data_IF_017134293970
#
_entry.id   IF_017134293970
#
_cell.length_a   1.000
_cell.length_b   1.000
_cell.length_c   1.000
_cell.angle_alpha   90.00
_cell.angle_beta   90.00
_cell.angle_gamma   90.00
#
_symmetry.space_group_name_H-M   'P 1'
#
loop_
_entity.id
_entity.type
_entity.pdbx_description
1 polymer ?
#
# COMPACT_ATOMS: atom_id res chain seq x y z
N UNK A 1 0.37 -13.70 -22.89
CA UNK A 1 -0.88 -12.71 -23.05
C UNK A 1 -1.30 -12.18 -21.56
N UNK A 2 -1.05 -11.23 -21.43
CA UNK A 2 -1.19 -10.66 -19.98
C UNK A 2 -2.14 -11.02 -18.84
N UNK A 3 -2.22 -11.84 -17.87
CA UNK A 3 -3.10 -12.00 -16.64
C UNK A 3 -2.50 -11.93 -15.61
N UNK A 4 -1.58 -10.88 -14.63
CA UNK A 4 -0.12 -10.93 -13.76
C UNK A 4 -0.23 -9.67 -13.51
N UNK A 5 -1.39 -8.65 -13.68
CA UNK A 5 -1.38 -7.30 -12.93
C UNK A 5 -2.09 -7.34 -11.56
N UNK A 6 -1.50 -8.35 -10.97
CA UNK A 6 -2.43 -8.72 -9.60
C UNK A 6 -1.97 -7.05 -8.67
N UNK A 7 -3.91 -6.50 -8.50
CA UNK A 7 -3.92 -5.85 -7.53
C UNK A 7 -2.81 -6.41 -6.43
N UNK A 8 -2.23 -5.03 -5.32
CA UNK A 8 -2.06 -5.15 -4.19
C UNK A 8 -3.09 -5.03 -3.49
N UNK A 9 -4.17 -5.44 -4.21
CA UNK A 9 -5.27 -5.26 -2.69
C UNK A 9 -5.08 -6.21 -1.41
N UNK A 10 -4.39 -6.02 -0.56
CA UNK A 10 -3.97 -6.80 0.38
C UNK A 10 -3.47 -8.06 0.88
N UNK A 11 -3.78 -9.33 -0.50
CA UNK A 11 -2.81 -10.63 -0.03
C UNK A 11 -1.32 -10.78 -0.45
N UNK A 12 -0.94 -9.86 -0.79
CA UNK A 12 0.59 -10.54 -1.05
C UNK A 12 1.97 -10.05 -0.16
N UNK A 13 2.35 -10.44 0.88
CA UNK A 13 2.65 -10.63 1.67
C UNK A 13 4.50 -11.07 1.32
N UNK A 14 4.86 -10.00 0.61
CA UNK A 14 6.33 -10.72 -0.06
C UNK A 14 7.29 -9.75 0.97
N UNK A 15 8.49 -10.38 1.94
CA UNK A 15 9.34 -9.62 2.70
C UNK A 15 10.19 -9.32 1.97
N UNK A 16 10.16 -9.48 0.61
CA UNK A 16 11.73 -9.16 -0.47
C UNK A 16 11.23 -8.24 -1.20
N UNK A 17 10.06 -7.37 -0.54
CA UNK A 17 9.48 -6.00 -1.88
C UNK A 17 10.67 -4.60 -1.40
N UNK A 18 11.31 -4.60 -2.91
CA UNK A 18 12.57 -3.67 -2.55
C UNK A 18 12.27 -2.25 -2.77
N UNK A 19 11.11 -2.28 -4.09
CA UNK A 19 10.23 -1.20 -4.76
C UNK A 19 8.98 -1.43 -4.74
N UNK A 20 8.46 -0.10 -4.25
CA UNK A 20 6.62 -0.04 -3.87
C UNK A 20 6.48 0.46 -5.11
N UNK A 21 5.05 0.50 -6.08
CA UNK A 21 4.90 1.47 -7.07
C UNK A 21 3.39 1.75 -7.11
N UNK A 22 3.07 3.30 -6.59
CA UNK A 22 2.03 3.70 -7.05
C UNK A 22 1.32 4.39 -8.10
N UNK A 23 0.80 2.97 -9.00
CA UNK A 23 0.18 3.81 -10.18
C UNK A 23 -1.21 3.99 -10.16
N UNK A 24 -1.63 4.17 -8.85
CA UNK A 24 -3.03 4.46 -8.83
C UNK A 24 -3.70 5.06 -7.54
N UNK A 25 -4.55 6.04 -7.57
CA UNK A 25 -4.49 7.18 -6.74
C UNK A 25 -5.34 6.52 -5.21
N UNK A 26 -4.99 6.55 -4.13
CA UNK A 26 -5.51 6.17 -2.86
C UNK A 26 -5.77 7.18 -1.69
N UNK A 27 -6.89 6.85 -1.84
CA UNK A 27 -7.74 7.98 -1.03
C UNK A 27 -8.23 7.38 0.77
N UNK A 28 -7.89 6.13 0.99
CA UNK A 28 -7.91 5.77 2.37
C UNK A 28 -6.79 5.90 3.07
N UNK A 29 -6.53 6.60 3.84
CA UNK A 29 -5.36 6.54 5.05
C UNK A 29 -4.69 5.57 5.32
N UNK A 30 -5.58 4.82 6.01
CA UNK A 30 -5.52 2.84 6.42
C UNK A 30 -4.27 2.33 5.32
N UNK A 31 -5.15 2.43 4.05
CA UNK A 31 -4.72 1.68 3.13
C UNK A 31 -3.25 1.84 2.85
N UNK A 32 -3.26 3.25 2.33
CA UNK A 32 -1.70 4.03 1.97
C UNK A 32 -0.84 3.47 3.27
N UNK A 33 -1.01 3.91 4.54
CA UNK A 33 0.11 3.15 5.21
C UNK A 33 0.09 1.48 5.32
N UNK A 34 -0.78 1.33 5.54
CA UNK A 34 -0.74 -0.50 5.36
C UNK A 34 0.40 -1.28 4.03
N UNK A 35 0.04 -0.27 2.80
CA UNK A 35 1.44 -0.28 1.64
C UNK A 35 2.34 -0.12 2.05
N UNK A 36 2.49 1.20 2.11
CA UNK A 36 4.06 1.64 2.69
C UNK A 36 4.33 0.60 4.18
N UNK A 37 4.09 -0.20 5.11
CA UNK A 37 4.08 -0.61 5.69
C UNK A 37 4.88 -2.68 5.17
N UNK A 38 4.23 -2.43 4.31
CA UNK A 38 4.66 -3.81 3.82
C UNK A 38 6.20 -3.66 3.27
N UNK A 39 6.43 -2.21 2.76
CA UNK A 39 7.98 -2.23 2.30
C UNK A 39 8.97 -1.94 3.93
N UNK A 40 8.43 -1.58 4.45
CA UNK A 40 9.71 -1.43 5.77
C UNK A 40 9.94 -2.50 6.31
N UNK A 41 9.74 -4.02 5.75
CA UNK A 41 10.06 -5.46 6.48
C UNK A 41 11.64 -5.39 5.91
N UNK A 42 12.15 -5.55 6.86
CA UNK A 42 13.60 -5.95 6.72
C UNK A 42 14.03 -7.29 6.38
N UNK A 43 15.22 -7.75 5.47
CA UNK A 43 15.28 -9.15 4.96
C UNK A 43 16.60 -8.93 5.07
N UNK A 44 17.42 -10.33 6.05
CA UNK A 44 18.59 -10.68 5.48
C UNK A 44 18.75 -11.33 4.20
N UNK A 45 20.21 -11.08 3.91
CA UNK A 45 21.09 -11.14 2.58
C UNK A 45 20.10 -10.72 1.39
N UNK A 46 19.28 -10.16 1.38
CA UNK A 46 18.22 -9.93 -0.03
C UNK A 46 19.32 -9.29 -0.80
N UNK A 47 20.52 -8.34 -1.03
CA UNK A 47 21.34 -7.90 -2.30
C UNK A 47 22.59 -8.44 -2.26
N UNK A 48 22.78 -9.99 -1.59
CA UNK A 48 23.59 -10.56 -1.41
C UNK A 48 23.92 -11.33 -0.16
N UNK A 49 25.35 -11.93 0.34
CA UNK A 49 26.21 -12.26 1.72
C UNK A 49 26.26 -11.13 1.92
N UNK A 50 25.56 -11.19 3.48
CA UNK A 50 25.88 -9.88 4.54
C UNK A 50 25.18 -8.59 3.98
N UNK A 51 24.44 -8.53 2.47
CA UNK A 51 23.55 -7.13 2.46
C UNK A 51 22.42 -7.26 2.73
N UNK A 52 22.22 -6.59 3.67
CA UNK A 52 21.05 -7.01 4.49
C UNK A 52 19.80 -5.69 4.06
N UNK A 53 18.43 -5.64 3.79
CA UNK A 53 17.62 -4.50 3.30
C UNK A 53 17.37 -3.52 4.29
N UNK A 54 18.07 -2.62 4.57
CA UNK A 54 18.13 -1.27 5.19
C UNK A 54 17.07 -0.37 4.61
N UNK A 55 16.80 -0.21 3.17
CA UNK A 55 15.59 0.33 2.72
C UNK A 55 15.07 0.44 1.65
N UNK A 56 14.03 0.77 0.87
CA UNK A 56 12.88 0.02 0.12
C UNK A 56 12.43 2.01 -0.82
N UNK A 57 12.71 1.41 -1.88
CA UNK A 57 12.15 2.78 -2.92
C UNK A 57 10.34 2.67 -2.90
N UNK A 58 9.95 4.24 -3.24
CA UNK A 58 8.72 3.98 -3.08
C UNK A 58 8.91 5.06 -4.42
N UNK A 59 8.19 4.79 -5.68
CA UNK A 59 7.58 5.19 -6.65
C UNK A 59 6.48 5.72 -6.94
N UNK A 60 5.84 7.15 -7.02
CA UNK A 60 4.62 7.63 -7.11
C UNK A 60 4.24 8.39 -8.01
N UNK A 61 3.32 7.70 -8.90
CA UNK A 61 2.75 8.13 -10.48
C UNK A 61 1.50 8.85 -10.20
N UNK A 62 0.86 9.17 -8.99
CA UNK A 62 -0.39 9.73 -8.67
C UNK A 62 -0.31 10.82 -7.81
N UNK A 63 0.95 10.79 -6.86
CA UNK A 63 1.03 12.02 -5.72
C UNK A 63 0.14 11.65 -4.54
N UNK A 64 0.07 10.24 -4.29
CA UNK A 64 -0.61 9.60 -2.70
C UNK A 64 0.52 10.34 -1.94
N UNK A 65 1.95 10.37 -1.90
CA UNK A 65 3.02 11.17 -1.27
C UNK A 65 2.54 12.51 -0.06
N UNK A 66 2.47 13.20 -1.33
CA UNK A 66 2.54 14.61 -1.01
C UNK A 66 0.87 14.78 -0.66
N UNK A 67 -0.51 13.63 -1.52
CA UNK A 67 -1.81 13.84 -0.35
C UNK A 67 -1.32 13.81 0.95
N UNK A 68 -0.43 12.82 1.06
CA UNK A 68 -0.86 12.16 2.58
C UNK A 68 -0.50 12.66 3.81
N UNK A 69 1.22 13.70 3.41
CA UNK A 69 1.86 14.38 4.09
C UNK A 69 1.31 15.79 4.36
N UNK A 70 0.16 16.33 3.22
CA UNK A 70 -0.58 17.33 3.29
C UNK A 70 -1.90 16.94 4.28
N UNK A 71 -2.31 15.65 4.09
CA UNK A 71 -3.44 15.23 4.80
C UNK A 71 -3.21 13.98 5.26
N UNK A 72 -2.82 14.16 6.43
CA UNK A 72 -2.33 12.65 7.15
C UNK A 72 -3.79 11.77 7.57
N UNK A 73 -4.99 12.47 7.75
CA UNK A 73 -6.25 11.56 7.97
C UNK A 73 -6.73 10.66 7.03
N UNK A 74 -6.34 11.35 5.04
CA UNK A 74 -6.76 11.17 3.94
C UNK A 74 -8.19 11.31 4.16
N UNK A 75 -8.88 10.65 2.85
CA UNK A 75 -10.16 11.20 2.67
C UNK A 75 -11.03 10.16 3.49
N UNK A 76 -11.58 10.84 4.73
CA UNK A 76 -13.27 9.63 5.15
C UNK A 76 -13.75 9.74 3.91
N UNK A 77 -13.63 8.70 3.36
CA UNK A 77 -14.91 7.84 2.46
C UNK A 77 -15.90 7.61 3.55
N UNK A 78 -16.90 9.05 3.12
CA UNK A 78 -18.65 8.53 3.93
C UNK A 78 -18.79 7.23 4.26
N UNK A 79 -18.95 6.66 5.42
CA UNK A 79 -19.13 5.30 5.54
C UNK A 79 -20.32 4.68 5.19
N UNK A 80 -20.21 4.26 3.80
CA UNK A 80 -21.21 3.72 2.95
C UNK A 80 -22.11 2.81 4.00
N UNK A 81 -23.37 2.64 4.46
CA UNK A 81 -24.23 2.27 5.11
C UNK A 81 -24.11 1.01 4.49
N UNK A 82 -23.97 -0.20 6.03
CA UNK A 82 -23.76 -1.34 6.05
C UNK A 82 -24.89 -1.87 5.80
N UNK A 83 -24.77 -2.88 4.81
CA UNK A 83 -25.49 -3.43 3.75
C UNK A 83 -26.71 -4.06 4.99
N UNK A 84 -26.48 -5.06 5.85
CA UNK A 84 -26.88 -5.06 7.10
C UNK A 84 -28.29 -3.76 7.38
N UNK A 85 -27.62 -3.01 7.27
CA UNK A 85 -28.50 -1.91 7.82
C UNK A 85 -30.16 -1.45 6.99
N UNK A 86 -29.69 -2.22 5.18
CA UNK A 86 -30.92 -1.73 4.51
C UNK A 86 -31.91 -3.07 4.31
N UNK A 87 -31.63 -4.42 5.12
CA UNK A 87 -31.78 -5.91 4.75
C UNK A 87 -32.93 -5.76 5.86
N UNK A 88 -32.72 -5.12 6.86
CA UNK A 88 -34.01 -5.15 8.08
C UNK A 88 -34.63 -3.84 8.03
N UNK A 89 -34.70 -2.93 7.28
CA UNK A 89 -35.83 -1.80 7.57
C UNK A 89 -36.73 -1.92 6.79
#
# INVERSE_FOLDING_TARGET
TLPLAWQLDTGIDVPDVANLVFFKIVRSATKFWQMVGRGTRLRLDLFGPGQDKGSFAIFDFCQNLEYFGQNPGGHEGGAGVPLSTRLFA
#
